data_IF_064783726518
#
_entry.id   IF_064783726518
#
_cell.length_a   1.000
_cell.length_b   1.000
_cell.length_c   1.000
_cell.angle_alpha   90.00
_cell.angle_beta   90.00
_cell.angle_gamma   90.00
#
_symmetry.space_group_name_H-M   'P 1'
#
loop_
_entity.id
_entity.type
_entity.pdbx_description
1 polymer ?
#
# COMPACT_ATOMS: atom_id res chain seq x y z
N UNK A 1 -23.17 -0.25 -35.55
CA UNK A 1 -22.14 0.64 -35.65
C UNK A 1 -21.92 1.82 -35.12
N UNK A 2 -23.21 2.39 -35.44
CA UNK A 2 -23.18 4.46 -35.04
C UNK A 2 -22.91 4.10 -33.60
N UNK A 3 -23.81 3.66 -32.31
CA UNK A 3 -23.74 3.85 -31.31
C UNK A 3 -22.35 3.55 -30.60
N UNK A 4 -21.46 2.36 -31.08
CA UNK A 4 -20.23 2.54 -31.06
C UNK A 4 -19.25 3.35 -31.06
N UNK A 5 -19.41 4.06 -32.35
CA UNK A 5 -18.59 5.48 -32.65
C UNK A 5 -19.31 6.60 -31.98
N UNK A 6 -20.04 7.24 -31.71
CA UNK A 6 -20.94 7.60 -30.60
C UNK A 6 -19.88 7.65 -29.30
N UNK A 7 -20.03 5.68 -28.88
CA UNK A 7 -19.50 5.76 -27.27
C UNK A 7 -18.10 6.45 -27.37
N UNK A 8 -17.68 5.77 -28.91
CA UNK A 8 -15.68 5.92 -28.69
C UNK A 8 -15.52 7.65 -28.64
N UNK A 9 -16.12 8.32 -29.34
CA UNK A 9 -16.10 9.93 -29.74
C UNK A 9 -16.30 10.53 -28.15
N UNK A 10 -17.74 10.40 -27.56
CA UNK A 10 -18.10 10.54 -26.27
C UNK A 10 -16.68 10.68 -25.20
N UNK A 11 -16.55 9.06 -25.03
CA UNK A 11 -14.71 8.68 -24.03
C UNK A 11 -13.81 9.54 -25.10
N UNK A 12 -13.68 9.39 -25.73
CA UNK A 12 -12.38 10.31 -26.10
C UNK A 12 -12.73 11.36 -26.13
N UNK A 13 -14.12 12.44 -25.78
CA UNK A 13 -13.98 13.45 -25.59
C UNK A 13 -13.85 13.90 -24.00
N UNK A 14 -14.26 12.89 -23.22
CA UNK A 14 -14.02 12.61 -21.86
C UNK A 14 -12.53 12.62 -21.67
N UNK A 15 -11.64 11.39 -22.13
CA UNK A 15 -10.47 11.77 -21.95
C UNK A 15 -9.46 13.51 -21.95
N UNK A 16 -9.90 13.95 -22.60
CA UNK A 16 -9.65 15.09 -23.56
C UNK A 16 -10.03 16.14 -22.53
N UNK A 17 -11.16 16.41 -22.00
CA UNK A 17 -11.84 17.03 -21.13
C UNK A 17 -10.92 17.11 -19.54
N UNK A 18 -11.20 15.86 -19.01
CA UNK A 18 -10.76 15.69 -18.00
C UNK A 18 -9.46 14.60 -17.68
N UNK A 19 -8.73 14.44 -18.74
CA UNK A 19 -7.57 13.29 -18.78
C UNK A 19 -7.87 12.21 -18.18
N UNK A 20 -6.94 11.64 -17.73
CA UNK A 20 -6.75 10.36 -16.86
C UNK A 20 -6.29 10.75 -15.32
N UNK A 21 -6.53 9.71 -14.27
CA UNK A 21 -6.19 10.00 -13.15
C UNK A 21 -5.32 8.81 -12.15
N UNK A 22 -3.97 8.56 -12.20
CA UNK A 22 -3.38 7.53 -11.40
C UNK A 22 -2.79 7.55 -10.32
N UNK A 23 -1.84 7.13 -10.20
CA UNK A 23 -0.99 6.40 -8.78
C UNK A 23 0.38 6.08 -9.48
N UNK A 24 0.87 6.96 -9.40
CA UNK A 24 2.81 7.11 -9.71
C UNK A 24 3.37 6.26 -8.99
N UNK A 25 4.02 4.75 -9.32
CA UNK A 25 4.55 3.99 -8.08
C UNK A 25 5.61 4.76 -7.45
N UNK A 26 6.61 5.19 -8.52
CA UNK A 26 7.50 5.98 -7.84
C UNK A 26 7.34 7.06 -6.64
N UNK A 27 5.60 7.28 -6.46
CA UNK A 27 5.77 8.32 -5.41
C UNK A 27 4.89 7.55 -4.41
N UNK A 28 5.03 6.35 -4.09
CA UNK A 28 4.09 5.89 -3.30
C UNK A 28 4.68 5.97 -1.79
N UNK A 29 4.14 6.71 -0.91
CA UNK A 29 4.92 6.94 0.44
C UNK A 29 5.52 6.12 1.25
N UNK A 30 5.04 4.94 1.50
CA UNK A 30 5.30 3.81 1.73
C UNK A 30 5.98 2.39 1.19
N UNK A 31 5.97 2.82 -0.33
CA UNK A 31 6.31 2.08 -1.13
C UNK A 31 5.12 1.18 -1.59
N UNK A 32 5.84 -0.34 -1.81
CA UNK A 32 4.76 -1.28 -2.15
C UNK A 32 4.91 -2.48 -1.48
N UNK A 33 3.65 -3.47 -1.56
CA UNK A 33 3.78 -4.90 -0.85
C UNK A 33 3.86 -5.72 -2.02
N UNK A 34 4.50 -7.08 -1.54
CA UNK A 34 4.73 -7.69 -2.58
C UNK A 34 4.33 -9.19 -2.09
N UNK A 35 4.04 -10.08 -3.04
CA UNK A 35 3.52 -11.40 -3.02
C UNK A 35 4.69 -12.08 -2.61
N UNK A 36 4.47 -13.10 -2.25
CA UNK A 36 5.82 -14.17 -1.95
C UNK A 36 6.85 -14.89 -3.34
N UNK A 37 6.05 -15.02 -4.23
CA UNK A 37 6.90 -14.93 -5.55
C UNK A 37 7.69 -13.82 -5.43
N UNK A 38 7.44 -12.55 -5.35
CA UNK A 38 8.36 -11.16 -5.89
C UNK A 38 9.04 -11.00 -4.33
N UNK A 39 8.51 -11.47 -2.85
CA UNK A 39 9.76 -11.65 -1.95
C UNK A 39 10.97 -12.77 -2.54
N UNK A 40 10.96 -13.79 -2.71
CA UNK A 40 11.98 -14.89 -3.53
C UNK A 40 12.81 -14.19 -4.67
N UNK A 41 12.29 -13.47 -5.48
CA UNK A 41 12.65 -12.12 -6.43
C UNK A 41 13.89 -11.55 -5.98
N UNK A 42 13.60 -10.76 -4.90
CA UNK A 42 14.45 -10.25 -4.23
C UNK A 42 13.91 -8.86 -3.68
N UNK A 43 12.44 -8.85 -3.99
CA UNK A 43 11.67 -7.16 -3.73
C UNK A 43 11.67 -7.73 -2.00
N UNK A 44 11.34 -6.27 -1.41
CA UNK A 44 10.74 -6.27 -0.16
C UNK A 44 9.69 -5.37 -0.04
N UNK A 45 8.63 -5.61 1.18
CA UNK A 45 8.00 -4.88 1.23
C UNK A 45 7.92 -3.44 1.74
N UNK A 46 8.11 -1.76 1.14
CA UNK A 46 7.88 -1.14 1.47
C UNK A 46 9.21 -0.49 -0.13
N UNK A 47 9.64 -0.83 -0.92
CA UNK A 47 10.35 -0.67 -1.93
C UNK A 47 9.50 0.37 -2.73
N UNK A 48 9.63 1.56 -3.35
CA UNK A 48 9.21 1.96 -3.98
C UNK A 48 10.26 2.01 -5.15
N UNK A 49 8.88 1.33 -6.33
CA UNK A 49 9.82 0.73 -7.82
C UNK A 49 10.18 2.23 -8.75
N UNK A 50 11.28 2.21 -9.27
CA UNK A 50 11.77 3.39 -9.63
C UNK A 50 11.75 3.28 -11.37
N UNK A 51 12.51 1.83 -11.40
CA UNK A 51 12.79 1.90 -13.08
C UNK A 51 13.50 0.43 -13.65
N UNK A 52 12.84 -0.24 -14.78
CA UNK A 52 13.16 -1.60 -15.74
C UNK A 52 14.29 -1.22 -16.43
N UNK A 53 15.04 -1.97 -16.03
CA UNK A 53 16.60 -1.52 -17.09
C UNK A 53 16.64 -0.07 -17.23
N UNK A 54 16.73 0.51 -16.30
CA UNK A 54 16.65 2.31 -16.81
C UNK A 54 15.60 2.92 -17.14
N UNK A 55 14.22 2.30 -17.53
CA UNK A 55 13.33 2.83 -17.72
C UNK A 55 12.17 3.01 -16.54
N UNK A 56 11.92 4.69 -16.37
CA UNK A 56 11.08 4.73 -15.35
C UNK A 56 9.63 4.33 -15.35
N UNK A 57 9.07 3.31 -13.82
CA UNK A 57 7.67 3.35 -13.92
C UNK A 57 7.08 4.44 -14.05
N UNK A 58 5.76 4.45 -14.61
CA UNK A 58 4.55 5.13 -14.36
C UNK A 58 3.90 5.36 -13.36
N UNK A 59 2.88 3.57 -13.72
CA UNK A 59 2.04 3.92 -12.76
C UNK A 59 1.36 2.03 -12.85
N UNK A 60 0.76 1.58 -11.92
CA UNK A 60 0.20 0.19 -11.76
C UNK A 60 -1.00 -0.32 -12.73
N UNK A 61 -0.91 -1.33 -13.19
CA UNK A 61 -1.28 -1.80 -14.14
C UNK A 61 -0.39 -3.24 -14.97
N UNK A 62 -1.17 -3.20 -16.09
CA UNK A 62 -0.67 -4.79 -16.66
C UNK A 62 0.81 -4.28 -17.21
N UNK A 63 1.04 -3.22 -17.71
CA UNK A 63 2.59 -2.72 -17.91
C UNK A 63 3.65 -2.72 -17.52
N UNK A 64 3.18 -2.42 -15.91
CA UNK A 64 3.98 -2.52 -15.29
C UNK A 64 4.61 -3.99 -14.44
N UNK A 65 3.97 -5.21 -14.97
CA UNK A 65 4.34 -6.82 -14.49
C UNK A 65 5.00 -6.73 -15.75
N UNK A 66 4.66 -6.49 -17.05
CA UNK A 66 5.19 -7.30 -17.97
C UNK A 66 6.86 -6.45 -17.95
N UNK A 67 6.55 -4.88 -17.64
CA UNK A 67 8.11 -4.38 -17.62
C UNK A 67 8.84 -4.81 -16.43
N UNK A 68 8.45 -5.59 -15.43
CA UNK A 68 9.08 -5.63 -14.38
C UNK A 68 9.57 -7.22 -14.82
N UNK A 69 8.86 -8.21 -15.39
CA UNK A 69 9.46 -9.68 -15.81
C UNK A 69 10.26 -9.49 -17.00
N UNK A 70 10.58 -8.70 -18.00
CA UNK A 70 10.92 -8.63 -19.18
C UNK A 70 12.43 -8.25 -19.21
N UNK A 71 12.74 -6.94 -17.37
CA UNK A 71 13.64 -6.75 -17.33
C UNK A 71 14.74 -7.57 -17.41
N UNK A 72 15.95 -6.84 -16.82
CA UNK A 72 17.12 -7.69 -16.58
C UNK A 72 17.27 -7.75 -14.83
N UNK A 73 16.88 -6.33 -14.69
CA UNK A 73 16.95 -5.57 -13.04
C UNK A 73 15.95 -4.88 -13.06
N UNK A 74 15.25 -4.43 -11.68
CA UNK A 74 15.06 -3.22 -11.47
C UNK A 74 15.45 -2.87 -10.54
N UNK A 75 15.38 -0.94 -10.66
CA UNK A 75 15.54 -0.38 -9.66
C UNK A 75 14.38 -0.08 -8.36
N UNK A 76 14.87 0.02 -7.29
CA UNK A 76 13.97 0.34 -5.94
C UNK A 76 14.37 1.01 -5.48
N UNK A 77 13.44 2.20 -4.51
CA UNK A 77 14.51 2.84 -3.51
C UNK A 77 13.48 2.13 -2.64
N UNK A 78 14.97 1.48 -1.79
CA UNK A 78 14.79 0.66 -0.51
C UNK A 78 15.37 1.59 1.00
N UNK A 79 14.31 1.65 1.83
CA UNK A 79 15.40 2.59 3.38
C UNK A 79 15.90 3.63 2.66
N UNK A 80 15.10 4.50 1.75
CA UNK A 80 15.40 5.79 0.78
C UNK A 80 17.60 5.67 0.03
N UNK A 81 17.66 4.63 0.13
CA UNK A 81 18.77 3.84 -1.09
C UNK A 81 18.50 3.35 -2.27
N UNK A 82 18.72 3.34 -3.41
CA UNK A 82 19.13 2.58 -4.65
C UNK A 82 19.03 1.45 -4.47
N UNK A 83 18.46 0.70 -4.79
CA UNK A 83 18.87 -0.55 -4.78
C UNK A 83 18.52 -1.39 -6.33
N UNK A 84 19.56 -2.75 -6.55
CA UNK A 84 18.77 -3.33 -8.08
C UNK A 84 18.28 -4.74 -7.54
N UNK A 85 17.36 -4.88 -8.15
CA UNK A 85 16.96 -6.61 -8.08
C UNK A 85 16.85 -7.23 -9.41
N UNK A 86 17.27 -7.96 -9.34
CA UNK A 86 18.03 -9.01 -10.77
C UNK A 86 16.86 -9.92 -10.50
N UNK A 87 16.21 -9.48 -12.13
CA UNK A 87 14.58 -10.83 -12.23
C UNK A 87 15.21 -12.15 -12.62
N UNK A 88 15.00 -13.05 -12.29
CA UNK A 88 14.82 -14.47 -12.68
C UNK A 88 14.10 -14.29 -14.00
N UNK A 89 15.06 -15.49 -14.89
CA UNK A 89 14.40 -15.33 -16.16
C UNK A 89 12.55 -16.40 -15.67
N UNK A 90 12.46 -17.37 -15.05
CA UNK A 90 11.22 -18.10 -14.55
C UNK A 90 10.36 -16.92 -13.51
N UNK A 91 10.47 -15.74 -13.29
CA UNK A 91 9.44 -15.20 -12.60
C UNK A 91 8.07 -14.81 -13.38
N UNK A 92 7.83 -15.13 -14.42
CA UNK A 92 6.39 -15.14 -15.10
C UNK A 92 5.58 -16.31 -15.03
N UNK A 93 6.79 -17.61 -15.26
CA UNK A 93 6.20 -19.01 -14.70
C UNK A 93 5.99 -18.98 -13.27
N UNK A 94 6.54 -18.29 -12.23
CA UNK A 94 6.40 -18.33 -11.03
C UNK A 94 5.03 -17.46 -11.13
N UNK A 95 5.01 -16.53 -11.35
CA UNK A 95 3.87 -15.42 -10.51
C UNK A 95 2.38 -15.98 -11.64
N UNK A 96 2.46 -16.64 -12.55
CA UNK A 96 0.94 -17.78 -12.94
C UNK A 96 0.87 -18.73 -12.26
N UNK A 97 1.75 -19.33 -11.77
CA UNK A 97 0.90 -20.20 -10.82
C UNK A 97 0.74 -19.99 -9.56
N UNK A 98 0.99 -18.40 -8.99
CA UNK A 98 0.98 -18.19 -7.66
C UNK A 98 -0.86 -17.03 -7.84
N UNK A 99 -2.12 -17.55 -7.19
CA UNK A 99 -3.11 -16.58 -7.83
C UNK A 99 -3.37 -15.68 -7.18
N UNK A 100 -2.07 -15.16 -6.17
CA UNK A 100 -2.28 -13.69 -5.96
C UNK A 100 -1.61 -13.28 -6.29
N UNK A 101 -2.25 -11.41 -6.05
CA UNK A 101 -1.34 -10.54 -6.71
C UNK A 101 -0.48 -10.16 -6.44
N UNK A 102 0.64 -9.80 -7.88
CA UNK A 102 2.02 -9.56 -7.48
C UNK A 102 2.51 -8.38 -6.54
N UNK A 103 1.64 -7.52 -6.27
CA UNK A 103 2.06 -6.04 -5.98
C UNK A 103 0.83 -5.38 -5.68
N UNK A 104 1.08 -4.52 -4.29
CA UNK A 104 -0.27 -3.64 -4.33
C UNK A 104 0.89 -2.73 -3.69
N UNK A 105 -0.26 -1.54 -3.55
CA UNK A 105 -0.08 0.15 -2.99
C UNK A 105 0.19 -0.53 -1.32
N UNK A 106 1.50 0.52 -0.53
CA UNK A 106 1.57 -0.13 0.86
C UNK A 106 0.73 1.36 1.40
N UNK A 107 -0.91 0.99 2.08
CA UNK A 107 -1.45 1.84 2.35
C UNK A 107 -1.13 2.65 3.66
N UNK A 108 -0.80 3.87 4.08
CA UNK A 108 -0.65 4.55 5.37
C UNK A 108 -1.71 4.28 6.27
N UNK A 109 -1.24 3.69 7.63
CA UNK A 109 -2.25 4.00 9.09
C UNK A 109 -3.20 4.75 9.19
N UNK A 110 -3.83 5.50 8.69
CA UNK A 110 -4.67 6.62 9.06
C UNK A 110 -6.20 6.40 9.65
N UNK A 111 -6.16 6.73 11.06
CA UNK A 111 -7.46 6.59 11.82
C UNK A 111 -8.70 7.45 11.11
N UNK A 112 -9.88 6.64 10.09
CA UNK A 112 -10.66 7.66 10.17
C UNK A 112 -11.73 7.93 11.36
N UNK A 113 -12.41 6.80 12.06
CA UNK A 113 -13.08 6.89 13.20
C UNK A 113 -12.60 6.15 14.27
N UNK A 114 -12.93 6.46 15.27
CA UNK A 114 -12.76 5.81 16.89
C UNK A 114 -13.87 5.70 17.81
N UNK A 115 -13.91 4.14 17.91
CA UNK A 115 -15.28 3.61 18.35
C UNK A 115 -15.48 4.03 20.19
N UNK A 116 -16.52 4.89 20.68
CA UNK A 116 -16.03 5.53 21.94
C UNK A 116 -16.43 3.93 22.93
N UNK A 117 -15.50 3.99 24.16
CA UNK A 117 -15.45 2.90 24.87
C UNK A 117 -14.55 2.01 24.71
N UNK A 118 -13.85 1.60 23.24
CA UNK A 118 -13.55 1.19 23.17
C UNK A 118 -11.92 1.28 23.38
N UNK A 119 -10.96 0.25 23.29
CA UNK A 119 -9.37 0.46 23.67
C UNK A 119 -8.53 1.66 23.25
N UNK A 120 -8.86 2.18 21.67
CA UNK A 120 -8.37 2.99 21.60
C UNK A 120 -8.97 4.16 21.79
N UNK A 121 -10.22 4.69 22.14
CA UNK A 121 -10.69 5.66 22.39
C UNK A 121 -10.21 5.97 23.83
N UNK A 122 -10.40 4.96 24.32
CA UNK A 122 -9.59 5.28 26.22
C UNK A 122 -8.04 5.69 26.07
N UNK A 123 -7.58 4.81 25.46
CA UNK A 123 -6.27 5.66 24.93
C UNK A 123 -6.08 6.78 24.67
N UNK A 124 -6.93 7.27 23.89
CA UNK A 124 -6.90 9.11 23.52
C UNK A 124 -6.51 9.25 22.03
N UNK A 125 -6.47 8.01 21.15
CA UNK A 125 -6.40 7.75 19.95
C UNK A 125 -7.61 8.86 19.20
N UNK A 126 -7.53 9.39 17.80
CA UNK A 126 -8.25 10.44 17.66
C UNK A 126 -8.73 10.25 16.00
N UNK A 127 -9.48 10.35 15.16
CA UNK A 127 -9.36 10.28 13.87
C UNK A 127 -8.52 11.37 13.42
N UNK A 128 -7.55 10.93 12.43
CA UNK A 128 -6.23 11.84 11.35
C UNK A 128 -5.40 11.22 12.23
N UNK A 129 -5.23 10.41 13.46
CA UNK A 129 -3.89 9.78 13.71
C UNK A 129 -3.21 8.99 12.95
N UNK A 130 -2.01 9.38 12.40
CA UNK A 130 -1.50 8.05 11.62
C UNK A 130 -0.22 7.31 12.54
N UNK A 131 -1.05 5.95 12.33
CA UNK A 131 -0.13 4.87 13.01
C UNK A 131 0.73 4.49 11.75
N UNK A 132 2.34 4.62 13.07
CA UNK A 132 3.54 4.63 11.66
C UNK A 132 4.14 3.45 12.78
N UNK A 133 4.36 2.97 14.22
CA UNK A 133 4.38 1.84 14.56
C UNK A 133 3.56 0.96 15.51
N UNK A 134 4.14 -0.27 15.84
CA UNK A 134 3.49 -1.41 16.39
C UNK A 134 4.77 -2.11 17.05
N UNK A 135 4.54 -2.30 18.43
CA UNK A 135 5.65 -2.44 18.98
C UNK A 135 6.98 -2.20 18.79
N UNK A 136 7.40 -1.02 18.11
CA UNK A 136 8.58 -0.67 17.73
C UNK A 136 8.98 -0.80 16.09
N UNK A 137 8.18 -1.58 15.65
CA UNK A 137 8.34 -2.06 14.14
C UNK A 137 7.15 -0.90 13.38
N UNK A 138 8.09 -0.65 11.86
CA UNK A 138 7.43 0.16 11.17
C UNK A 138 6.49 -0.80 10.37
N UNK A 139 5.08 -0.10 10.78
CA UNK A 139 3.85 -0.61 9.76
C UNK A 139 3.12 -0.12 8.79
N UNK A 140 2.25 -0.56 8.04
CA UNK A 140 1.35 0.09 7.31
C UNK A 140 -0.30 -0.39 7.62
N UNK A 141 -1.22 -0.17 7.06
CA UNK A 141 -2.40 -0.53 7.59
C UNK A 141 -2.83 -2.26 7.63
N UNK A 142 -2.36 -2.93 6.48
CA UNK A 142 -2.11 -4.46 6.57
C UNK A 142 -1.75 -5.24 7.29
N UNK A 143 -0.36 -4.73 7.41
CA UNK A 143 0.89 -5.27 8.59
C UNK A 143 -0.13 -5.44 9.94
N UNK A 144 -0.55 -4.19 10.18
CA UNK A 144 -1.18 -3.68 11.87
C UNK A 144 -2.53 -5.26 11.84
N UNK A 145 -3.06 -5.32 10.66
CA UNK A 145 -4.54 -6.42 10.70
C UNK A 145 -3.68 -7.69 10.61
N UNK A 146 -2.94 -8.38 9.96
CA UNK A 146 -2.03 -9.27 9.65
C UNK A 146 -1.38 -9.72 11.06
N UNK A 147 -1.39 -8.74 11.52
CA UNK A 147 -0.43 -8.73 13.08
C UNK A 147 -1.36 -9.21 14.34
N UNK A 148 -2.40 -8.59 14.10
CA UNK A 148 -3.63 -8.68 14.80
C UNK A 148 -3.90 -10.14 14.82
N UNK A 149 -4.68 -10.48 13.63
CA UNK A 149 -5.09 -12.01 13.13
C UNK A 149 -4.26 -13.28 13.69
N UNK A 150 -2.69 -12.76 13.50
CA UNK A 150 -1.71 -13.66 14.17
C UNK A 150 -1.57 -13.81 15.76
N UNK A 151 -1.39 -12.75 16.44
CA UNK A 151 -2.25 -12.83 17.92
C UNK A 151 -3.28 -13.52 18.74
N UNK A 152 -4.69 -13.73 17.66
CA UNK A 152 -5.43 -14.25 17.95
C UNK A 152 -5.61 -15.68 17.94
N UNK A 153 -4.20 -16.29 16.93
CA UNK A 153 -3.92 -17.32 17.22
C UNK A 153 -3.27 -18.02 18.26
N UNK A 154 -2.51 -17.46 19.28
CA UNK A 154 -1.68 -17.70 20.33
C UNK A 154 -2.46 -18.57 21.70
N UNK A 155 -4.09 -17.91 21.44
CA UNK A 155 -5.18 -17.97 22.41
C UNK A 155 -5.24 -17.31 24.12
N UNK A 156 -4.32 -16.09 24.00
CA UNK A 156 -4.85 -15.73 24.89
C UNK A 156 -6.05 -14.33 24.82
N UNK A 157 -6.33 -14.26 25.93
CA UNK A 157 -8.02 -13.30 25.44
C UNK A 157 -7.65 -11.90 25.46
N UNK A 158 -6.31 -11.20 25.21
CA UNK A 158 -6.42 -9.74 24.79
C UNK A 158 -5.11 -9.65 24.65
N UNK A 159 -4.54 -8.48 23.82
CA UNK A 159 -2.96 -8.17 23.98
C UNK A 159 -2.28 -6.65 24.20
N UNK A 160 -1.60 -6.68 25.43
CA UNK A 160 -0.89 -4.97 25.41
C UNK A 160 0.12 -4.63 24.34
N UNK A 161 -0.29 -3.73 23.39
CA UNK A 161 0.01 -3.27 22.07
C UNK A 161 0.47 -1.96 22.67
N UNK A 162 2.00 -1.58 22.03
CA UNK A 162 2.19 -0.18 21.81
C UNK A 162 1.99 0.21 20.67
N UNK A 163 1.61 1.31 20.25
CA UNK A 163 1.44 2.32 19.11
C UNK A 163 2.52 3.57 18.80
N UNK A 164 3.18 3.70 17.83
CA UNK A 164 3.59 4.89 17.46
C UNK A 164 2.66 5.73 16.47
N UNK A 165 2.26 7.01 17.08
CA UNK A 165 1.42 7.88 16.04
C UNK A 165 1.82 8.72 15.79
N UNK A 166 1.24 9.65 13.93
CA UNK A 166 1.78 11.16 14.32
C UNK A 166 0.15 11.72 14.44
N UNK A 167 0.54 13.01 15.17
CA UNK A 167 -0.35 13.55 14.86
C UNK A 167 -0.34 15.27 14.32
N UNK A 168 -1.00 15.97 14.29
CA UNK A 168 -0.69 17.09 13.41
C UNK A 168 1.11 17.51 13.49
N UNK A 169 2.01 16.83 12.77
CA UNK A 169 3.15 16.21 12.61
C UNK A 169 4.29 16.09 13.63
N UNK A 170 3.58 15.38 14.83
CA UNK A 170 4.21 15.44 16.30
C UNK A 170 4.28 14.09 16.26
N UNK A 171 5.27 12.90 16.45
CA UNK A 171 4.74 11.79 17.09
C UNK A 171 4.84 11.54 18.22
N UNK A 172 4.06 10.79 18.91
CA UNK A 172 3.47 10.21 19.99
C UNK A 172 3.51 8.68 20.49
N UNK A 173 3.11 8.03 21.27
CA UNK A 173 3.29 6.81 21.85
C UNK A 173 2.41 6.57 22.86
N UNK A 174 1.51 5.31 22.93
CA UNK A 174 0.72 5.02 23.45
C UNK A 174 1.26 3.82 23.80
N UNK A 175 0.80 3.35 24.97
CA UNK A 175 0.58 1.64 25.40
C UNK A 175 -1.58 1.48 25.52
N UNK A 176 -1.86 0.35 25.06
CA UNK A 176 -3.62 0.21 25.33
C UNK A 176 -3.48 -1.79 25.12
N UNK A 177 -4.34 -1.92 25.57
CA UNK A 177 -4.56 -3.71 25.49
C UNK A 177 -5.96 -3.84 24.49
N UNK A 178 -5.93 -4.48 23.34
CA UNK A 178 -6.86 -4.92 22.84
C UNK A 178 -8.26 -5.45 23.30
N UNK A 179 -9.22 -5.40 23.04
CA UNK A 179 -10.25 -6.22 23.91
C UNK A 179 -10.60 -8.03 23.66
N UNK A 180 -11.25 -7.94 23.77
CA UNK A 180 -11.44 -9.98 23.47
C UNK A 180 -11.85 -10.54 21.80
N UNK A 181 -11.59 -9.41 21.39
CA UNK A 181 -12.26 -10.43 19.73
C UNK A 181 -10.90 -9.34 19.40
N UNK A 182 -9.91 -8.74 19.71
CA UNK A 182 -8.68 -8.61 18.81
C UNK A 182 -8.18 -7.13 18.60
N UNK A 183 -9.55 -6.62 19.10
CA UNK A 183 -9.36 -5.09 18.07
C UNK A 183 -9.35 -4.07 19.27
N UNK A 184 -9.06 -3.06 18.45
CA UNK A 184 -8.60 -1.89 19.18
C UNK A 184 -10.14 -0.58 19.13
N UNK A 185 -10.93 -0.79 18.13
CA UNK A 185 -12.35 -0.03 18.10
C UNK A 185 -11.73 1.17 17.21
N UNK A 186 -11.00 0.96 15.97
CA UNK A 186 -10.94 2.16 15.44
C UNK A 186 -11.78 1.21 13.53
N UNK A 187 -11.61 2.58 12.79
CA UNK A 187 -11.89 2.52 11.41
C UNK A 187 -11.12 3.24 10.58
N UNK A 188 -10.34 2.79 9.64
CA UNK A 188 -8.98 2.98 9.12
C UNK A 188 -9.62 3.71 7.57
N UNK A 189 -8.83 4.65 7.30
CA UNK A 189 -8.92 5.66 5.99
C UNK A 189 -8.87 4.93 4.96
N UNK A 190 -9.92 4.55 4.27
CA UNK A 190 -9.58 3.57 3.08
C UNK A 190 -9.57 4.51 1.31
N UNK A 191 -9.85 5.43 1.72
CA UNK A 191 -10.05 6.51 0.40
C UNK A 191 -8.93 7.13 -0.03
N UNK A 192 -8.46 5.87 -1.14
CA UNK A 192 -6.76 6.09 -1.75
C UNK A 192 -6.88 7.02 -2.40
N UNK A 193 -7.55 8.15 -2.99
CA UNK A 193 -7.07 9.41 -2.75
C UNK A 193 -6.84 10.57 -1.61
N UNK A 194 -6.90 10.16 -0.77
CA UNK A 194 -6.42 10.99 0.14
C UNK A 194 -5.14 10.23 1.01
N UNK A 195 -4.97 9.31 0.50
CA UNK A 195 -4.10 8.04 1.82
C UNK A 195 -2.30 8.37 0.38
N UNK A 196 -3.20 8.14 -1.46
CA UNK A 196 -2.30 7.95 -1.76
C UNK A 196 -1.90 9.25 -2.82
N UNK A 197 -1.02 9.75 -3.78
CA UNK A 197 -0.97 10.95 -4.39
C UNK A 197 -1.26 10.71 -5.65
N UNK A 198 -2.41 10.91 -6.26
CA UNK A 198 -3.06 10.81 -7.50
C UNK A 198 -3.06 12.00 -8.04
N UNK A 199 -2.18 11.73 -9.69
CA UNK A 199 -1.75 13.08 -10.37
C UNK A 199 -3.24 12.91 -11.80
N UNK A 200 -3.27 13.53 -12.54
CA UNK A 200 -3.59 13.97 -13.30
C UNK A 200 -3.07 14.29 -14.86
N UNK A 201 -3.07 13.21 -15.88
CA UNK A 201 -2.45 13.29 -16.95
C UNK A 201 -3.72 14.05 -18.29
N UNK A 202 -3.31 15.11 -18.32
CA UNK A 202 -3.81 15.81 -19.49
C UNK A 202 -3.55 15.53 -20.94
N UNK A 203 -4.55 15.28 -21.61
CA UNK A 203 -4.00 15.10 -23.19
C UNK A 203 -4.05 16.37 -23.99
N UNK A 204 -3.24 17.00 -24.59
CA UNK A 204 -3.02 18.33 -25.52
C UNK A 204 -3.12 17.69 -26.75
#
# INVERSE_FOLDING_TARGET
LFNFLLALFIYSMILFAWGDSYIPVQKAPLGMDFNETMHQAGFRDGDVLISADGVPFERMGSDLLTAIVDARQVTVLRDGKEASVYIPEDLMDRLLADSTRFADFRYPFVIDSVVAGRPAALAGLQPGDSITQLDGRNIAYFDFKEEMMNRQKDGQASHDIRLTYVRNGVTDTLSLTTDSLYEIGITAEMRTARLLPVVQKEYS
#
